data_IF_421342005086
#
_entry.id   IF_421342005086
#
_cell.length_a   1.000
_cell.length_b   1.000
_cell.length_c   1.000
_cell.angle_alpha   90.00
_cell.angle_beta   90.00
_cell.angle_gamma   90.00
#
_symmetry.space_group_name_H-M   'P 1'
#
loop_
_entity.id
_entity.type
_entity.pdbx_description
1 polymer ?
#
# COMPACT_ATOMS: atom_id res chain seq x y z
N UNK A 1 16.82 -13.98 0.16
CA UNK A 1 16.03 -14.96 -0.89
C UNK A 1 16.39 -14.51 -2.57
N UNK A 2 16.02 -15.14 -3.45
CA UNK A 2 15.97 -15.24 -4.58
C UNK A 2 15.35 -13.59 -5.47
N UNK A 3 14.63 -12.98 -4.39
CA UNK A 3 14.27 -11.77 -4.68
C UNK A 3 15.18 -10.82 -4.73
N UNK A 4 16.11 -10.90 -3.62
CA UNK A 4 17.18 -9.96 -3.15
C UNK A 4 18.55 -10.20 -4.53
N UNK A 5 18.66 -10.76 -4.84
CA UNK A 5 19.56 -10.93 -6.36
C UNK A 5 18.77 -10.70 -7.32
N UNK A 6 17.48 -10.20 -7.32
CA UNK A 6 16.67 -9.36 -8.27
C UNK A 6 16.71 -8.20 -8.35
N UNK A 7 16.50 -7.55 -6.72
CA UNK A 7 16.66 -6.12 -6.83
C UNK A 7 17.06 -6.07 -5.70
N UNK A 8 18.55 -5.09 -5.50
CA UNK A 8 18.82 -4.92 -4.16
C UNK A 8 18.86 -3.36 -3.69
N UNK A 9 18.20 -3.50 -2.47
CA UNK A 9 17.91 -2.18 -1.74
C UNK A 9 18.36 -0.68 -2.34
N UNK A 10 19.91 -0.54 -2.86
CA UNK A 10 20.42 0.63 -4.14
C UNK A 10 19.67 1.08 -5.35
N UNK A 11 19.15 -0.61 -5.41
CA UNK A 11 18.88 -0.19 -7.35
C UNK A 11 17.56 -0.06 -7.15
N UNK A 12 16.56 -0.08 -6.36
CA UNK A 12 15.43 0.20 -5.84
C UNK A 12 15.34 1.35 -5.70
N UNK A 13 16.16 2.14 -5.10
CA UNK A 13 16.19 3.60 -4.49
C UNK A 13 16.77 4.50 -5.56
N UNK A 14 17.73 3.70 -6.80
CA UNK A 14 17.77 4.57 -7.97
C UNK A 14 16.97 4.33 -9.03
N UNK A 15 16.64 3.46 -9.09
CA UNK A 15 15.42 2.54 -10.34
C UNK A 15 14.17 2.25 -9.79
N UNK A 16 13.25 3.28 -9.30
CA UNK A 16 11.82 2.70 -9.21
C UNK A 16 11.10 1.41 -9.58
N UNK A 17 11.23 1.97 -11.26
CA UNK A 17 10.74 1.11 -11.98
C UNK A 17 11.19 -0.56 -12.00
N UNK A 18 12.24 -1.04 -11.53
CA UNK A 18 12.49 -2.16 -11.62
C UNK A 18 11.24 -2.77 -10.11
N UNK A 19 11.02 -2.30 -8.92
CA UNK A 19 10.10 -2.19 -8.17
C UNK A 19 8.92 -2.75 -8.57
N UNK A 20 8.21 -1.39 -9.70
CA UNK A 20 6.81 -1.90 -10.17
C UNK A 20 7.11 -2.77 -11.29
N UNK A 21 8.07 -3.71 -12.23
CA UNK A 21 7.93 -4.43 -12.51
C UNK A 21 7.57 -5.62 -12.08
N UNK A 22 8.72 -5.39 -10.12
CA UNK A 22 8.97 -6.56 -9.47
C UNK A 22 7.34 -7.08 -8.59
N UNK A 23 6.54 -5.43 -8.37
CA UNK A 23 5.23 -5.83 -7.98
C UNK A 23 4.40 -6.10 -8.53
N UNK A 24 4.17 -6.74 -10.05
CA UNK A 24 3.55 -7.28 -10.73
C UNK A 24 3.95 -8.46 -11.32
N UNK A 25 5.39 -8.75 -11.25
CA UNK A 25 5.55 -10.32 -11.22
C UNK A 25 5.31 -11.11 -10.11
N UNK A 26 5.51 -11.14 -8.74
CA UNK A 26 5.47 -11.30 -7.29
C UNK A 26 3.58 -11.39 -7.44
N UNK A 27 2.91 -10.52 -8.04
CA UNK A 27 1.32 -10.20 -7.52
C UNK A 27 0.73 -11.64 -8.76
N UNK A 28 1.35 -11.13 -10.16
CA UNK A 28 0.65 -12.53 -10.75
C UNK A 28 1.25 -13.87 -10.22
N UNK A 29 2.44 -14.41 -9.96
CA UNK A 29 2.90 -15.34 -9.64
C UNK A 29 1.87 -16.30 -8.06
N UNK A 30 1.63 -15.08 -6.73
CA UNK A 30 1.33 -15.25 -6.02
C UNK A 30 -0.09 -15.61 -6.45
N UNK A 31 -0.89 -14.75 -7.51
CA UNK A 31 -2.30 -15.36 -7.65
C UNK A 31 -1.93 -16.52 -8.16
N UNK A 32 -1.64 -17.05 -9.39
CA UNK A 32 -1.70 -18.35 -9.61
C UNK A 32 -1.66 -19.38 -8.67
N UNK A 33 -0.68 -19.45 -7.78
CA UNK A 33 -0.22 -20.49 -6.90
C UNK A 33 -1.56 -20.26 -5.64
N UNK A 34 -1.80 -19.47 -4.94
CA UNK A 34 -3.34 -19.38 -4.76
C UNK A 34 -4.20 -20.26 -5.02
N UNK A 35 -4.63 -19.62 -6.78
CA UNK A 35 -5.23 -20.23 -7.16
C UNK A 35 -5.06 -21.30 -7.53
N UNK A 36 -4.13 -22.46 -8.10
CA UNK A 36 -3.73 -23.69 -8.48
C UNK A 36 -4.18 -24.19 -6.74
N UNK A 37 -3.13 -24.08 -5.69
CA UNK A 37 -3.47 -24.72 -4.70
C UNK A 37 -4.58 -24.24 -3.22
N UNK A 38 -5.17 -23.60 -3.10
CA UNK A 38 -5.92 -22.97 -2.61
C UNK A 38 -6.70 -22.12 -3.04
N UNK A 39 -7.85 -22.95 -3.67
CA UNK A 39 -9.33 -22.41 -4.41
C UNK A 39 -10.30 -21.99 -3.17
N UNK A 40 -10.71 -21.87 -2.09
CA UNK A 40 -11.19 -21.65 -1.34
C UNK A 40 -11.17 -20.02 -0.63
N UNK A 41 -9.48 -19.85 -0.88
CA UNK A 41 -9.18 -18.38 -0.20
C UNK A 41 -8.46 -18.16 -1.30
N UNK A 42 -8.23 -17.60 -2.13
CA UNK A 42 -7.46 -17.27 -3.23
C UNK A 42 -6.82 -16.02 -2.86
N UNK A 43 -8.06 -14.74 -2.50
CA UNK A 43 -7.50 -13.40 -2.18
C UNK A 43 -6.92 -13.34 -0.99
N UNK A 44 -7.21 -13.80 0.21
CA UNK A 44 -6.02 -13.92 1.05
C UNK A 44 -5.09 -14.64 1.20
N UNK A 45 -5.18 -15.65 0.60
CA UNK A 45 -3.54 -16.62 0.34
C UNK A 45 -3.01 -16.06 -0.84
N UNK A 46 -3.20 -14.99 -1.70
CA UNK A 46 -2.64 -14.52 -2.67
C UNK A 46 -1.44 -13.10 -1.86
N UNK A 47 -2.60 -12.67 -1.21
CA UNK A 47 -2.03 -11.01 -0.58
C UNK A 47 -1.17 -12.15 1.04
N UNK A 48 -0.94 -13.19 0.99
CA UNK A 48 -0.04 -13.70 2.04
C UNK A 48 1.40 -14.08 1.18
N UNK A 49 1.13 -14.56 0.17
CA UNK A 49 2.52 -14.88 -0.50
C UNK A 49 3.04 -13.69 -1.40
N UNK A 50 2.18 -12.72 -1.05
CA UNK A 50 3.03 -11.66 -2.03
C UNK A 50 3.74 -10.77 -1.18
N UNK A 51 2.65 -10.91 0.13
CA UNK A 51 3.64 -10.56 1.67
C UNK A 51 4.93 -10.84 2.09
N UNK A 52 4.58 -12.67 1.91
CA UNK A 52 6.10 -13.04 2.15
C UNK A 52 7.32 -12.97 1.15
N UNK A 53 6.78 -13.07 -0.11
CA UNK A 53 8.08 -12.95 -0.90
C UNK A 53 8.55 -11.26 -0.86
N UNK A 54 7.85 -10.32 -0.40
CA UNK A 54 8.29 -9.15 -0.84
C UNK A 54 9.26 -8.48 1.07
N UNK A 55 8.66 -8.83 2.05
CA UNK A 55 9.29 -8.79 2.99
C UNK A 55 10.43 -8.72 3.28
N UNK A 56 11.67 -9.78 3.26
CA UNK A 56 12.11 -9.55 3.07
C UNK A 56 12.89 -8.54 2.71
N UNK A 57 12.97 -7.99 1.64
CA UNK A 57 13.49 -6.67 0.59
C UNK A 57 13.17 -5.55 1.69
N UNK A 58 11.92 -5.56 1.84
CA UNK A 58 10.95 -4.23 2.89
C UNK A 58 11.98 -4.48 4.07
N UNK A 59 12.16 -5.10 4.84
CA UNK A 59 12.42 -4.87 6.16
C UNK A 59 14.10 -4.64 5.84
N UNK A 60 15.06 -5.08 4.86
CA UNK A 60 16.15 -4.32 5.10
C UNK A 60 16.37 -2.95 4.06
N UNK A 61 15.38 -2.64 3.00
CA UNK A 61 14.46 -1.30 2.77
C UNK A 61 14.55 -0.33 4.17
N UNK A 62 13.65 -0.87 5.03
CA UNK A 62 13.22 0.11 6.00
C UNK A 62 14.53 0.60 7.05
N UNK A 63 15.25 -1.02 7.08
CA UNK A 63 16.52 -1.07 8.22
C UNK A 63 17.64 0.17 7.20
N UNK A 64 17.63 -0.14 6.45
CA UNK A 64 18.80 0.97 5.22
C UNK A 64 17.97 2.64 5.36
N UNK A 65 16.80 2.48 5.48
CA UNK A 65 16.82 3.92 5.53
C UNK A 65 16.87 4.48 7.40
N UNK A 66 16.35 3.72 8.13
CA UNK A 66 17.16 4.34 9.33
C UNK A 66 18.34 4.11 9.95
N UNK A 67 19.05 3.75 9.02
CA UNK A 67 20.38 3.89 9.13
C UNK A 67 21.31 5.00 8.35
N UNK A 68 20.34 5.31 7.43
CA UNK A 68 20.48 6.73 7.18
C UNK A 68 20.10 7.91 7.57
N UNK A 69 18.81 7.87 8.35
CA UNK A 69 18.55 8.76 9.26
C UNK A 69 19.61 8.90 10.46
N UNK A 70 20.28 7.83 10.98
CA UNK A 70 20.88 8.19 11.70
C UNK A 70 22.66 8.67 11.49
N UNK A 71 22.58 8.58 10.46
CA UNK A 71 23.99 8.74 9.45
C UNK A 71 24.21 10.48 9.03
N UNK A 72 22.77 10.73 8.48
CA UNK A 72 22.59 11.97 8.02
C UNK A 72 21.66 12.91 9.07
N UNK A 73 21.37 12.92 10.17
CA UNK A 73 20.65 13.57 10.77
C UNK A 73 20.13 15.42 10.41
N UNK A 74 21.88 15.90 10.53
CA UNK A 74 21.83 17.18 10.92
C UNK A 74 21.55 17.91 9.55
N UNK A 75 21.53 17.45 8.14
CA UNK A 75 21.01 17.56 7.03
C UNK A 75 19.67 17.31 7.05
N UNK A 76 19.04 16.10 7.32
CA UNK A 76 17.62 15.73 7.03
C UNK A 76 16.56 16.40 8.29
N UNK A 77 17.36 16.93 9.46
CA UNK A 77 16.92 18.38 9.78
C UNK A 77 16.16 19.37 9.19
N UNK A 78 16.75 19.92 8.20
CA UNK A 78 16.48 20.94 7.63
C UNK A 78 15.68 20.89 6.43
N UNK A 79 15.40 19.22 6.08
CA UNK A 79 13.75 18.67 4.65
C UNK A 79 12.75 18.56 5.79
N UNK A 80 11.94 18.63 4.98
CA UNK A 80 10.47 18.90 5.61
C UNK A 80 9.72 16.85 5.12
N UNK A 81 9.17 16.48 5.55
CA UNK A 81 9.22 14.88 5.84
C UNK A 81 8.79 14.04 4.95
N UNK A 82 8.01 14.56 3.84
CA UNK A 82 7.90 14.06 2.25
C UNK A 82 9.56 14.36 1.97
N UNK A 83 10.05 15.12 1.41
CA UNK A 83 11.61 14.96 0.95
C UNK A 83 12.54 14.66 1.52
N UNK A 84 12.67 14.47 2.84
CA UNK A 84 13.49 13.39 4.10
C UNK A 84 13.04 11.70 3.74
N UNK A 85 11.81 11.17 3.13
CA UNK A 85 11.51 10.14 3.17
C UNK A 85 11.07 9.93 1.75
N UNK A 86 11.19 10.52 0.52
CA UNK A 86 10.80 10.60 -0.98
C UNK A 86 11.47 9.06 -1.46
N UNK A 87 12.28 9.23 -0.90
CA UNK A 87 12.57 7.76 -1.94
C UNK A 87 12.07 6.32 -1.44
N UNK A 88 11.70 6.41 0.33
CA UNK A 88 11.02 5.34 0.39
C UNK A 88 9.40 5.11 0.10
N UNK A 89 8.76 6.27 0.03
CA UNK A 89 7.86 6.43 -0.48
C UNK A 89 7.71 6.33 -1.73
N UNK A 90 8.65 6.64 -2.69
CA UNK A 90 8.19 6.41 -4.04
C UNK A 90 8.62 4.87 -3.91
N UNK A 91 9.40 4.13 -3.68
CA UNK A 91 9.42 2.33 -3.81
C UNK A 91 7.70 1.63 -3.29
N UNK A 92 7.33 2.20 -1.88
CA UNK A 92 6.31 1.63 -1.89
C UNK A 92 5.16 2.34 -2.98
N UNK A 93 5.22 3.44 -3.47
CA UNK A 93 4.87 3.79 -4.56
C UNK A 93 4.58 2.98 -5.76
N UNK A 94 5.55 2.19 -6.39
CA UNK A 94 6.21 1.71 -7.54
C UNK A 94 5.61 0.57 -7.37
N UNK A 95 5.92 -0.44 -6.41
CA UNK A 95 5.34 -1.39 -5.91
C UNK A 95 4.02 -2.15 -5.91
N UNK A 96 3.35 -0.93 -5.30
CA UNK A 96 1.71 -0.67 -5.10
C UNK A 96 1.14 -0.48 -6.54
N UNK A 97 2.06 0.66 -7.48
CA UNK A 97 1.13 0.76 -8.84
C UNK A 97 1.14 -0.41 -9.60
N UNK A 98 2.63 -1.36 -9.18
CA UNK A 98 3.01 -2.48 -9.90
C UNK A 98 1.78 -3.32 -10.12
N UNK A 99 1.63 -3.54 -8.89
CA UNK A 99 0.45 -4.86 -8.02
C UNK A 99 -0.84 -4.23 -8.69
N UNK A 100 -1.22 -2.87 -8.74
CA UNK A 100 -3.10 -2.30 -9.30
C UNK A 100 -3.05 -2.39 -10.25
N UNK A 101 -1.53 -2.03 -11.41
CA UNK A 101 -1.76 -2.03 -12.81
C UNK A 101 -2.22 -3.66 -13.36
N UNK A 102 -1.44 -5.02 -13.09
CA UNK A 102 -1.03 -5.99 -13.65
C UNK A 102 -2.34 -6.68 -12.70
N UNK A 103 -3.05 -7.00 -11.54
CA UNK A 103 -3.66 -7.01 -11.22
C UNK A 103 -5.46 -6.54 -11.63
N UNK A 104 -5.21 -5.60 -11.81
CA UNK A 104 -6.57 -4.33 -12.66
C UNK A 104 -6.22 -5.28 -14.20
N UNK A 105 -5.26 -5.68 -14.94
CA UNK A 105 -5.30 -5.98 -16.25
C UNK A 105 -5.53 -7.61 -15.96
N UNK A 106 -5.31 -8.46 -15.11
CA UNK A 106 -5.47 -9.98 -15.01
C UNK A 106 -7.20 -9.93 -14.61
N UNK A 107 -7.49 -9.47 -13.84
CA UNK A 107 -9.35 -8.97 -14.00
C UNK A 107 -10.21 -8.69 -14.89
N UNK A 108 -9.34 -7.94 -16.09
CA UNK A 108 -10.04 -7.23 -16.84
C UNK A 108 -10.12 -8.49 -18.36
N UNK A 109 -8.97 -9.29 -18.36
CA UNK A 109 -8.65 -10.29 -19.59
C UNK A 109 -9.27 -11.61 -19.05
N UNK A 110 -9.27 -12.02 -18.19
CA UNK A 110 -10.29 -13.06 -17.58
C UNK A 110 -11.34 -12.84 -17.54
N UNK A 111 -12.29 -14.27 -18.20
CA UNK A 111 -13.76 -14.53 -18.05
C UNK A 111 -13.94 -14.38 -16.99
N UNK A 112 -15.38 -13.42 -17.03
CA UNK A 112 -16.06 -13.11 -15.89
C UNK A 112 -16.35 -14.07 -14.68
N UNK A 113 -16.75 -15.36 -15.04
CA UNK A 113 -16.80 -16.25 -13.99
C UNK A 113 -14.83 -16.66 -13.27
N UNK A 114 -14.50 -16.95 -13.98
CA UNK A 114 -13.19 -16.82 -13.34
C UNK A 114 -12.70 -15.92 -12.46
N UNK A 115 -12.90 -14.76 -13.05
CA UNK A 115 -12.75 -13.04 -12.58
C UNK A 115 -13.32 -12.99 -11.32
N UNK A 116 -14.50 -13.63 -10.71
CA UNK A 116 -15.07 -13.16 -9.99
C UNK A 116 -14.70 -14.56 -8.94
N UNK A 117 -14.42 -15.93 -9.22
CA UNK A 117 -14.11 -16.65 -8.18
C UNK A 117 -12.27 -16.60 -7.72
N UNK A 118 -11.39 -16.21 -8.52
CA UNK A 118 -10.01 -15.46 -8.52
C UNK A 118 -10.20 -14.57 -7.34
N UNK A 119 -10.89 -13.36 -7.27
CA UNK A 119 -10.76 -12.20 -6.33
C UNK A 119 -11.86 -12.21 -5.94
N UNK A 120 -12.65 -13.33 -5.55
CA UNK A 120 -14.11 -13.18 -4.79
C UNK A 120 -13.74 -12.52 -3.42
N UNK A 121 -12.72 -12.75 -2.54
CA UNK A 121 -12.35 -11.82 -1.64
C UNK A 121 -12.42 -10.52 -1.79
N UNK A 122 -11.75 -10.19 -2.42
CA UNK A 122 -12.14 -8.53 -3.01
C UNK A 122 -13.19 -8.26 -3.53
N UNK A 123 -14.09 -8.81 -4.43
CA UNK A 123 -15.26 -8.17 -4.68
C UNK A 123 -16.25 -8.22 -3.50
N UNK A 124 -15.80 -9.37 -2.36
CA UNK A 124 -17.06 -9.02 -1.54
C UNK A 124 -16.85 -8.01 -0.49
N UNK A 125 -15.14 -7.41 -0.40
CA UNK A 125 -14.87 -6.36 0.25
C UNK A 125 -15.64 -5.19 -0.04
N UNK A 126 -15.10 -5.05 -1.28
CA UNK A 126 -16.03 -4.21 -2.21
C UNK A 126 -17.04 -3.85 -2.25
N UNK A 127 -18.40 -5.01 -1.86
CA UNK A 127 -19.78 -4.73 -1.54
C UNK A 127 -20.37 -4.44 0.18
N UNK A 128 -18.86 -4.98 0.43
CA UNK A 128 -19.20 -4.61 2.46
C UNK A 128 -18.97 -2.71 2.39
N UNK A 129 -18.06 -2.48 1.53
CA UNK A 129 -17.29 -1.10 1.97
C UNK A 129 -18.56 -0.44 1.27
N UNK A 130 -19.16 -0.67 -0.34
CA UNK A 130 -20.15 0.19 -0.63
C UNK A 130 -21.38 0.26 -0.03
N UNK A 131 -22.14 -1.15 0.73
CA UNK A 131 -22.88 -1.24 1.48
C UNK A 131 -23.49 -0.75 3.04
N UNK A 132 -22.12 -0.15 3.45
CA UNK A 132 -21.94 1.21 4.18
C UNK A 132 -21.92 2.12 4.05
N UNK A 133 -21.50 2.95 2.84
CA UNK A 133 -21.93 4.10 2.41
C UNK A 133 -22.80 4.88 2.01
N UNK A 134 -24.00 4.01 2.47
CA UNK A 134 -25.30 4.48 2.10
C UNK A 134 -26.12 4.57 3.30
N UNK A 135 -25.43 4.76 4.78
CA UNK A 135 -26.27 4.84 6.28
C UNK A 135 -25.65 5.89 6.58
N UNK A 136 -25.91 7.13 6.98
CA UNK A 136 -25.49 8.05 8.15
C UNK A 136 -24.18 8.65 8.09
N UNK A 137 -23.89 9.67 7.93
CA UNK A 137 -22.27 10.51 8.17
C UNK A 137 -20.93 9.92 7.52
N UNK A 138 -21.89 10.08 5.98
CA UNK A 138 -20.83 9.10 4.59
C UNK A 138 -18.93 9.93 5.62
N UNK A 139 -19.02 10.98 5.72
CA UNK A 139 -17.22 11.38 5.80
C UNK A 139 -16.78 10.62 7.06
N UNK A 140 -17.83 10.72 8.32
CA UNK A 140 -17.40 10.06 9.70
C UNK A 140 -16.83 9.05 9.56
N UNK A 141 -17.97 7.93 8.81
CA UNK A 141 -17.75 6.44 7.99
C UNK A 141 -16.55 6.18 7.78
N UNK A 142 -16.14 7.03 6.41
CA UNK A 142 -15.32 6.85 5.51
C UNK A 142 -14.05 7.19 6.46
N UNK A 143 -13.71 7.94 7.19
CA UNK A 143 -12.46 8.35 7.91
C UNK A 143 -12.47 7.43 9.01
N UNK A 144 -12.82 7.12 9.80
CA UNK A 144 -12.85 5.70 10.80
C UNK A 144 -12.44 4.57 10.13
N UNK A 145 -12.95 3.85 8.88
CA UNK A 145 -11.98 3.10 8.10
C UNK A 145 -11.21 3.38 7.67
N UNK A 146 -10.46 4.47 7.13
CA UNK A 146 -9.76 4.36 6.85
C UNK A 146 -8.53 4.72 8.09
N UNK A 147 -8.50 5.38 8.72
CA UNK A 147 -7.55 5.46 10.16
C UNK A 147 -7.45 4.29 10.60
N UNK A 148 -8.98 3.20 10.81
CA UNK A 148 -8.37 2.19 11.21
C UNK A 148 -7.25 1.25 10.44
N UNK A 149 -7.40 1.65 8.89
CA UNK A 149 -6.31 0.91 8.30
C UNK A 149 -4.89 1.71 8.24
N UNK A 150 -4.94 2.88 8.14
CA UNK A 150 -3.42 3.74 8.98
C UNK A 150 -3.31 3.17 10.11
N UNK A 151 -3.90 3.00 11.45
CA UNK A 151 -2.81 2.58 12.34
C UNK A 151 -2.40 0.83 12.72
N UNK A 152 -3.32 -0.14 11.74
CA UNK A 152 -2.87 -0.86 11.53
C UNK A 152 -1.98 -1.42 10.40
N UNK A 153 -1.66 -0.21 9.43
CA UNK A 153 -0.51 -0.28 8.63
C UNK A 153 0.98 -0.14 9.76
N UNK A 154 0.74 1.05 10.64
CA UNK A 154 1.49 1.31 11.64
C UNK A 154 1.65 0.61 12.24
N UNK A 155 0.99 -0.48 13.08
CA UNK A 155 1.15 -1.00 14.43
C UNK A 155 1.76 -2.38 13.76
N UNK A 156 1.47 -3.40 12.71
CA UNK A 156 1.91 -4.15 11.85
C UNK A 156 3.27 -4.06 11.19
N UNK A 157 3.61 -2.48 10.83
CA UNK A 157 5.32 -2.21 10.63
C UNK A 157 5.78 -2.47 11.87
N UNK A 158 5.28 -1.80 12.67
CA UNK A 158 6.46 -1.45 14.27
C UNK A 158 6.34 -2.98 14.25
N UNK A 159 5.44 -3.82 14.85
CA UNK A 159 5.27 -4.95 15.60
C UNK A 159 6.75 -6.12 14.50
N UNK A 160 6.37 -6.27 13.17
CA UNK A 160 7.23 -7.17 11.68
C UNK A 160 8.09 -6.54 11.60
N UNK A 161 8.58 -5.29 11.46
CA UNK A 161 9.48 -4.21 10.72
C UNK A 161 8.91 -3.76 9.54
N UNK A 162 8.15 -4.74 8.50
CA UNK A 162 7.80 -4.28 7.35
C UNK A 162 5.99 -4.78 6.88
N UNK A 163 5.62 -5.71 8.37
CA UNK A 163 4.29 -5.81 8.50
C UNK A 163 2.83 -4.70 7.34
N UNK A 164 3.54 -3.78 7.14
CA UNK A 164 2.60 -2.60 6.67
C UNK A 164 1.94 -3.44 5.06
N UNK A 165 3.39 -4.23 4.81
CA UNK A 165 2.89 -4.37 3.30
C UNK A 165 1.73 -5.31 2.92
N UNK A 166 1.21 -6.13 4.14
CA UNK A 166 0.61 -6.96 4.11
C UNK A 166 -0.90 -6.03 4.20
N UNK A 167 -1.49 -5.09 4.98
CA UNK A 167 -2.24 -3.91 4.32
C UNK A 167 -2.15 -3.65 3.08
N UNK A 168 -1.59 -3.01 2.50
CA UNK A 168 -0.67 -2.42 1.68
C UNK A 168 -1.68 -3.13 -0.12
N UNK A 169 -0.63 -4.80 0.50
CA UNK A 169 -0.86 -5.48 -0.66
C UNK A 169 -2.62 -5.49 -0.55
N UNK A 170 -3.64 -6.01 0.11
CA UNK A 170 -4.43 -5.92 0.15
C UNK A 170 -5.71 -4.74 -0.47
N UNK A 171 -4.70 -3.61 0.02
CA UNK A 171 -5.44 -2.64 -0.65
C UNK A 171 -5.47 -2.50 -2.24
N UNK A 172 -4.11 -2.78 -2.94
CA UNK A 172 -3.89 -2.32 -3.73
C UNK A 172 -4.78 -3.75 -4.73
N UNK A 173 -4.83 -4.56 -4.14
CA UNK A 173 -5.83 -6.12 -4.78
C UNK A 173 -7.43 -5.57 -4.60
N UNK A 174 -7.64 -4.88 -3.88
CA UNK A 174 -9.31 -4.30 -4.14
C UNK A 174 -9.37 -3.47 -4.53
N UNK A 175 -8.26 -2.38 -5.08
CA UNK A 175 -8.54 -1.46 -5.62
C UNK A 175 -8.43 -1.65 -6.90
N UNK A 176 -7.55 -2.79 -7.63
CA UNK A 176 -7.37 -3.46 -8.61
C UNK A 176 -9.11 -4.06 -9.21
N UNK A 177 -8.95 -4.27 -8.39
CA UNK A 177 -10.77 -5.51 -8.76
C UNK A 177 -11.91 -3.95 -8.68
N UNK A 178 -11.64 -2.85 -8.20
CA UNK A 178 -12.57 -1.58 -8.13
C UNK A 178 -12.46 -1.27 -9.64
N UNK A 179 -11.25 -0.55 -9.70
CA UNK A 179 -10.85 -0.41 -11.16
C UNK A 179 -11.10 -1.38 -12.37
N UNK A 180 -11.13 -2.31 -11.77
CA UNK A 180 -11.62 -3.45 -13.33
C UNK A 180 -12.83 -3.75 -13.85
N UNK A 181 -13.61 -3.50 -12.85
CA UNK A 181 -14.87 -3.50 -11.76
C UNK A 181 -15.82 -2.31 -12.91
N UNK A 182 -15.08 -1.19 -12.38
CA UNK A 182 -15.25 0.38 -13.55
C UNK A 182 -15.28 0.23 -15.04
N UNK A 183 -13.51 -0.35 -15.07
CA UNK A 183 -13.32 -0.05 -16.53
C UNK A 183 -14.28 -1.43 -17.33
N UNK A 184 -14.84 -2.02 -17.22
CA UNK A 184 -15.67 -2.82 -17.73
C UNK A 184 -16.83 -2.13 -18.01
N UNK A 185 -17.39 -1.53 -17.18
CA UNK A 185 -18.87 -0.72 -17.00
C UNK A 185 -18.84 0.42 -18.16
N UNK A 186 -17.85 0.57 -18.11
CA UNK A 186 -17.06 2.31 -19.31
C UNK A 186 -16.80 1.66 -20.09
N UNK A 187 -16.86 0.52 -21.02
CA UNK A 187 -16.32 0.02 -22.01
C UNK A 187 -15.21 -0.71 -22.10
N UNK A 188 -14.76 -1.64 -21.13
CA UNK A 188 -13.37 -2.25 -21.19
C UNK A 188 -12.21 -1.85 -21.04
N UNK A 189 -11.22 -2.28 -21.26
CA UNK A 189 -9.99 -1.96 -21.69
C UNK A 189 -10.13 -0.32 -21.62
N UNK A 190 -10.54 0.50 -22.66
CA UNK A 190 -10.39 1.60 -23.20
C UNK A 190 -11.04 2.23 -22.00
N UNK A 191 -11.61 2.02 -21.02
CA UNK A 191 -12.40 2.55 -19.57
C UNK A 191 -11.22 2.78 -18.81
N UNK A 192 -10.10 1.91 -18.48
CA UNK A 192 -9.06 1.44 -17.55
C UNK A 192 -8.86 3.17 -17.41
N UNK A 193 -8.62 3.95 -17.78
CA UNK A 193 -7.89 5.52 -17.56
C UNK A 193 -9.24 5.99 -16.64
N UNK A 194 -10.22 6.24 -17.56
CA UNK A 194 -11.38 6.73 -16.57
C UNK A 194 -11.93 5.98 -15.50
N UNK A 195 -11.96 4.92 -15.38
CA UNK A 195 -11.47 4.18 -13.99
C UNK A 195 -10.86 4.11 -12.84
N UNK A 196 -9.78 4.63 -13.36
CA UNK A 196 -7.98 4.86 -12.30
C UNK A 196 -8.64 6.71 -11.97
N UNK A 197 -8.98 7.38 -12.93
CA UNK A 197 -9.73 8.95 -12.24
C UNK A 197 -10.79 8.97 -11.46
N UNK A 198 -11.37 8.32 -11.40
CA UNK A 198 -12.59 8.05 -10.42
C UNK A 198 -12.39 7.46 -8.90
N UNK A 199 -11.27 7.20 -8.63
CA UNK A 199 -10.47 6.49 -7.31
C UNK A 199 -9.49 7.73 -7.22
N UNK A 200 -8.65 7.90 -8.24
CA UNK A 200 -7.16 8.68 -8.16
C UNK A 200 -7.36 10.23 -6.85
N UNK A 201 -8.73 10.75 -6.91
CA UNK A 201 -8.51 12.21 -6.30
C UNK A 201 -8.34 11.85 -4.75
N UNK A 202 -9.38 11.34 -4.37
CA UNK A 202 -9.40 10.39 -2.81
C UNK A 202 -7.94 9.39 -2.93
N UNK A 203 -8.67 8.27 -3.46
CA UNK A 203 -6.59 7.10 -3.66
C UNK A 203 -5.89 7.56 -2.95
N UNK A 204 -5.86 8.72 -3.90
CA UNK A 204 -3.83 8.86 -3.98
C UNK A 204 -3.39 9.47 -2.59
N UNK A 205 -4.46 9.90 -1.78
CA UNK A 205 -4.05 10.37 -0.45
C UNK A 205 -3.83 9.55 0.52
N UNK A 206 -5.16 8.22 0.54
CA UNK A 206 -5.31 7.27 1.65
C UNK A 206 -4.25 6.55 1.64
N UNK A 207 -3.82 6.15 -0.30
CA UNK A 207 -2.46 5.33 0.15
C UNK A 207 -1.58 5.87 0.19
N UNK A 208 -0.99 7.47 0.00
CA UNK A 208 0.27 7.52 0.96
C UNK A 208 0.26 7.72 1.79
N UNK A 209 -1.13 8.04 2.77
CA UNK A 209 -1.33 7.93 4.24
C UNK A 209 -0.66 6.96 4.55
N UNK A 210 -1.29 5.81 3.95
CA UNK A 210 -0.81 4.14 4.36
C UNK A 210 0.63 3.93 4.34
N UNK A 211 1.39 4.65 3.53
CA UNK A 211 2.39 4.41 3.10
C UNK A 211 3.23 4.90 4.38
N UNK A 212 3.27 6.46 4.39
CA UNK A 212 3.49 7.20 5.82
C UNK A 212 3.10 6.47 7.03
N UNK A 213 2.28 6.23 7.45
CA UNK A 213 1.77 5.22 8.49
C UNK A 213 2.80 3.91 8.95
N UNK A 214 2.84 3.31 7.26
CA UNK A 214 3.72 2.02 7.51
C UNK A 214 5.58 2.29 7.91
N UNK A 215 5.28 3.80 7.05
CA UNK A 215 6.93 3.82 7.05
C UNK A 215 6.98 4.08 8.40
N UNK A 216 6.43 4.72 9.05
CA UNK A 216 6.50 5.20 10.44
C UNK A 216 7.04 4.13 11.52
N UNK A 217 5.69 3.31 10.77
CA UNK A 217 5.63 1.70 12.29
C UNK A 217 7.07 0.96 12.23
N UNK A 218 7.70 1.36 11.09
CA UNK A 218 8.64 0.55 10.37
C UNK A 218 10.10 0.90 11.43
N UNK A 219 9.94 2.03 10.98
CA UNK A 219 11.65 3.36 11.69
C UNK A 219 11.44 3.45 13.07
N UNK A 220 10.13 2.90 13.75
CA UNK A 220 9.94 2.97 14.70
C UNK A 220 10.39 1.81 15.50
N UNK A 221 9.74 0.82 14.80
CA UNK A 221 10.80 -0.54 14.96
C UNK A 221 12.18 -1.29 15.34
N UNK A 222 12.73 -0.47 13.74
CA UNK A 222 14.76 -0.32 14.09
C UNK A 222 14.50 0.68 14.84
N UNK A 223 14.56 1.57 15.29
CA UNK A 223 14.78 2.73 16.43
C UNK A 223 14.63 1.15 17.88
N UNK A 224 13.38 0.68 17.97
CA UNK A 224 12.99 -0.37 19.69
C UNK A 224 14.25 -1.45 19.08
N UNK A 225 14.38 -1.89 17.99
CA UNK A 225 15.38 -3.26 17.90
C UNK A 225 16.75 -2.84 18.40
N UNK A 226 17.14 -1.46 17.63
CA UNK A 226 18.76 -1.41 18.09
C UNK A 226 18.93 -0.35 19.31
N UNK A 227 18.13 -0.81 20.72
CA UNK A 227 18.35 -0.21 21.48
C UNK A 227 19.83 0.55 21.96
N UNK A 228 19.27 2.03 22.31
CA UNK A 228 20.23 3.23 22.80
C UNK A 228 21.35 3.68 21.66
N UNK A 229 20.60 4.62 20.63
CA UNK A 229 21.24 5.28 19.62
C UNK A 229 21.29 6.44 20.26
N UNK A 230 22.08 7.37 20.36
CA UNK A 230 21.97 9.05 20.01
C UNK A 230 20.61 9.94 19.59
N UNK A 231 20.08 8.87 18.34
CA UNK A 231 19.48 9.03 17.57
C UNK A 231 18.00 9.08 17.69
N UNK A 232 18.09 8.01 18.60
CA UNK A 232 16.58 7.51 18.91
C UNK A 232 15.56 8.25 19.42
N UNK A 233 15.79 9.27 19.89
CA UNK A 233 14.75 10.51 20.04
C UNK A 233 14.27 11.03 18.80
N UNK A 234 15.58 11.54 17.69
CA UNK A 234 15.08 11.38 16.54
C UNK A 234 14.36 11.02 15.73
N UNK A 235 14.82 9.88 15.70
CA UNK A 235 13.32 8.98 14.93
C UNK A 235 12.42 8.48 15.05
N UNK A 236 11.88 8.52 16.79
CA UNK A 236 10.88 8.23 17.63
C UNK A 236 10.03 9.38 17.17
N UNK A 237 10.93 10.43 17.32
CA UNK A 237 9.66 12.25 16.86
C UNK A 237 9.15 12.23 15.22
N UNK A 238 10.55 11.87 14.60
CA UNK A 238 9.90 12.05 13.04
C UNK A 238 8.81 10.89 12.68
N UNK A 239 8.73 9.20 13.43
CA UNK A 239 7.66 8.52 13.46
C UNK A 239 6.24 9.33 13.90
N UNK A 240 6.49 10.32 14.90
CA UNK A 240 5.40 10.42 15.38
C UNK A 240 4.46 11.79 14.33
N UNK A 241 5.76 12.51 13.84
CA UNK A 241 5.65 13.32 12.83
C UNK A 241 4.97 13.03 11.28
N UNK A 242 5.45 12.25 11.11
CA UNK A 242 5.08 10.88 9.77
C UNK A 242 3.13 10.77 9.84
N UNK A 243 3.30 10.20 11.26
CA UNK A 243 1.81 9.46 11.77
C UNK A 243 0.93 10.95 11.69
N UNK A 244 1.10 11.94 12.23
CA UNK A 244 0.08 13.55 12.10
C UNK A 244 0.30 13.57 10.47
N UNK A 245 1.16 13.61 10.06
CA UNK A 245 1.17 14.13 8.47
C UNK A 245 0.39 12.92 7.80
N UNK A 246 -0.10 11.74 7.92
CA UNK A 246 -0.49 10.72 7.38
C UNK A 246 -2.29 10.79 7.58
N UNK A 247 -2.37 11.48 8.91
CA UNK A 247 -3.56 11.52 9.63
C UNK A 247 -4.70 12.95 8.93
N UNK A 248 -3.55 13.58 8.67
CA UNK A 248 -3.96 15.00 7.83
C UNK A 248 -4.46 14.99 6.52
N UNK A 249 -3.70 14.00 5.81
CA UNK A 249 -3.78 13.45 4.40
C UNK A 249 -5.50 12.57 4.41
N UNK A 250 -5.43 11.83 5.09
CA UNK A 250 -7.11 10.94 5.24
C UNK A 250 -7.87 12.22 5.48
N UNK A 251 -7.75 13.26 6.57
CA UNK A 251 -9.07 14.33 6.54
C UNK A 251 -9.27 14.51 5.18
N UNK A 252 -8.67 15.10 4.31
CA UNK A 252 -8.41 15.82 2.88
C UNK A 252 -8.88 14.70 1.88
N UNK A 253 -8.83 13.58 2.07
CA UNK A 253 -8.80 12.07 1.33
C UNK A 253 -10.40 12.35 1.33
N UNK A 254 -10.61 11.90 3.08
CA UNK A 254 -12.13 11.69 3.43
C UNK A 254 -13.26 12.60 2.91
N UNK A 255 -12.77 14.33 3.17
CA UNK A 255 -13.50 14.80 2.27
C UNK A 255 -13.67 15.38 1.04
N UNK A 256 -12.69 15.16 0.51
CA UNK A 256 -12.95 14.88 -1.49
C UNK A 256 -13.57 13.47 -1.82
N UNK A 257 -13.34 12.42 -1.26
CA UNK A 257 -14.53 11.11 -1.03
C UNK A 257 -15.82 11.67 -1.33
N UNK A 258 -16.23 12.27 0.10
CA UNK A 258 -17.48 12.11 0.24
C UNK A 258 -18.24 13.53 -0.25
N UNK A 259 -17.49 14.57 -1.12
CA UNK A 259 -17.97 15.35 -2.00
C UNK A 259 -18.05 14.90 -3.19
N UNK A 260 -17.48 14.14 -4.07
CA UNK A 260 -17.99 13.72 -4.99
C UNK A 260 -18.82 12.50 -4.41
N UNK A 261 -18.82 11.98 -3.78
CA UNK A 261 -20.03 10.83 -3.55
C UNK A 261 -21.54 11.36 -3.25
N UNK A 262 -21.40 12.87 -2.92
CA UNK A 262 -22.34 13.74 -3.03
C UNK A 262 -23.21 14.35 -3.80
N UNK A 263 -21.97 14.54 -5.30
CA UNK A 263 -21.87 15.31 -6.21
C UNK A 263 -22.99 14.63 -7.13
#
# INVERSE_FOLDING_TARGET
MVLERLVNVRIALKQPFWVFILGGIISTISLALSFLIFQESVGLISNFFITFAIMPFMLDFIRYEGSNIEQKTEELKKMNIFQRHRNVIMVYTAFFAGMVLTQTILYMMIPEYWSQKLFEDQVNQINLIRGKATFGGTFSTILINNFGVLILSFLFSFLFGAGAIFILAWNASVLSVAIGMTAKSLGGFKGIPLAVLTFFPHGSLEILAYFIGGIAGGLASVAFTKRRTEKFGFIIRDSIEMMIAAFVLLVIAAAIETTIIVA
#
